data_IF_056510108542
#
_entry.id   IF_056510108542
#
_cell.length_a   1.000
_cell.length_b   1.000
_cell.length_c   1.000
_cell.angle_alpha   90.00
_cell.angle_beta   90.00
_cell.angle_gamma   90.00
#
_symmetry.space_group_name_H-M   'P 1'
#
loop_
_entity.id
_entity.type
_entity.pdbx_description
1 polymer ?
#
# COMPACT_ATOMS: atom_id res chain seq x y z
N UNK A 1 9.58 12.86 -6.68
CA UNK A 1 8.38 13.69 -7.46
C UNK A 1 7.48 13.84 -5.86
N UNK A 2 7.40 12.67 -5.09
CA UNK A 2 6.33 12.85 -3.66
C UNK A 2 7.11 14.14 -2.80
N UNK A 3 8.50 13.70 -2.74
CA UNK A 3 8.94 14.37 -1.94
C UNK A 3 8.32 16.54 -2.49
N UNK A 4 8.31 16.55 -3.70
CA UNK A 4 7.96 17.47 -4.15
C UNK A 4 7.00 18.53 -3.78
N UNK A 5 6.23 17.19 -3.92
CA UNK A 5 4.88 17.92 -3.49
C UNK A 5 4.60 18.17 -2.09
N UNK A 6 5.01 17.05 -1.28
CA UNK A 6 5.24 17.09 0.14
C UNK A 6 5.37 18.35 0.54
N UNK A 7 6.93 19.05 0.55
CA UNK A 7 7.32 20.60 0.48
C UNK A 7 6.19 21.29 0.28
N UNK A 8 5.47 21.05 -1.27
CA UNK A 8 4.44 22.56 -1.51
C UNK A 8 3.02 22.41 -0.63
N UNK A 9 3.18 20.95 -0.03
CA UNK A 9 1.75 21.05 0.84
C UNK A 9 2.34 21.60 2.48
N UNK A 10 3.08 20.65 2.88
CA UNK A 10 3.97 21.10 4.38
C UNK A 10 4.46 23.02 4.42
N UNK A 11 4.76 23.52 3.70
CA UNK A 11 4.73 24.88 3.58
C UNK A 11 3.83 25.83 3.41
N UNK A 12 2.60 25.69 2.96
CA UNK A 12 1.32 26.25 2.67
C UNK A 12 0.67 25.54 3.84
N UNK A 13 0.50 24.60 4.95
CA UNK A 13 -0.14 24.20 6.48
C UNK A 13 0.99 25.16 6.71
N UNK A 14 2.02 25.41 6.91
CA UNK A 14 2.72 26.37 8.15
C UNK A 14 2.39 27.65 7.38
N UNK A 15 2.16 27.91 6.64
CA UNK A 15 2.18 29.04 6.27
C UNK A 15 0.62 30.02 6.75
N UNK A 16 -0.47 28.58 6.47
CA UNK A 16 -1.79 29.24 7.21
C UNK A 16 -1.90 28.87 8.60
N UNK A 17 -0.89 28.92 9.40
CA UNK A 17 -0.51 28.38 10.90
C UNK A 17 -1.71 27.05 11.40
N UNK A 18 -1.28 26.10 10.46
CA UNK A 18 -2.41 24.70 10.53
C UNK A 18 -1.88 24.27 11.60
N UNK A 19 0.15 23.86 10.87
CA UNK A 19 0.84 22.96 11.72
C UNK A 19 1.45 23.84 12.42
N UNK A 20 2.23 23.60 13.78
CA UNK A 20 3.85 24.11 13.83
C UNK A 20 4.63 23.53 13.47
N UNK A 21 6.06 24.20 13.60
CA UNK A 21 7.44 23.97 12.98
C UNK A 21 8.00 22.74 13.78
N UNK A 22 7.77 22.29 15.05
CA UNK A 22 7.99 21.79 15.62
C UNK A 22 7.09 20.14 14.84
N UNK A 23 6.07 19.85 14.52
CA UNK A 23 5.25 18.98 13.76
C UNK A 23 5.53 18.36 12.84
N UNK A 24 6.24 19.68 11.92
CA UNK A 24 6.57 19.53 10.41
C UNK A 24 7.19 18.49 10.32
N UNK A 25 7.77 18.06 10.65
CA UNK A 25 8.57 16.13 10.33
C UNK A 25 7.42 15.16 10.02
N UNK A 26 7.05 15.30 11.46
CA UNK A 26 5.99 14.25 11.38
C UNK A 26 4.71 14.60 10.53
N UNK A 27 4.48 15.60 10.11
CA UNK A 27 3.17 15.86 9.63
C UNK A 27 3.69 15.51 8.13
N UNK A 28 4.81 15.90 7.10
CA UNK A 28 5.92 15.80 6.16
C UNK A 28 5.76 13.75 5.88
N UNK A 29 6.26 12.97 7.25
CA UNK A 29 6.40 11.33 6.97
C UNK A 29 5.08 11.02 6.93
N UNK A 30 3.56 11.67 7.63
CA UNK A 30 2.32 11.10 7.44
C UNK A 30 2.00 10.99 5.85
N UNK A 31 2.11 12.77 5.36
CA UNK A 31 1.74 12.97 3.64
C UNK A 31 2.42 11.74 2.99
N UNK A 32 3.66 11.70 2.81
CA UNK A 32 4.45 10.82 2.44
C UNK A 32 3.84 9.25 2.55
N UNK A 33 3.60 9.02 3.51
CA UNK A 33 3.64 7.77 3.94
C UNK A 33 1.42 7.88 3.45
N UNK A 34 0.70 8.47 3.52
CA UNK A 34 -0.34 8.89 2.70
C UNK A 34 -0.36 8.61 0.68
N UNK A 35 0.08 9.59 0.56
CA UNK A 35 0.79 9.22 -0.99
C UNK A 35 1.07 7.95 -1.79
N UNK A 36 2.28 7.11 -0.91
CA UNK A 36 2.61 6.30 -1.02
C UNK A 36 1.94 4.71 -1.10
N UNK A 37 1.01 5.16 0.21
CA UNK A 37 -0.34 4.08 0.08
C UNK A 37 -1.45 4.07 -1.10
N UNK A 38 -1.64 5.61 -0.82
CA UNK A 38 -2.56 6.05 -2.42
C UNK A 38 -1.96 5.83 -3.69
N UNK A 39 -0.83 5.41 -3.94
CA UNK A 39 0.08 5.13 -5.29
C UNK A 39 -0.34 3.89 -5.61
N UNK A 40 0.08 2.91 -4.27
CA UNK A 40 0.02 1.33 -4.35
C UNK A 40 -1.57 0.80 -4.65
N UNK A 41 -2.43 1.26 -3.66
CA UNK A 41 -3.72 0.78 -3.89
C UNK A 41 -4.08 1.67 -4.82
N UNK A 42 -4.41 2.82 -5.53
CA UNK A 42 -5.00 2.63 -6.65
C UNK A 42 -4.26 1.65 -8.30
N UNK A 43 -3.26 1.74 -8.21
CA UNK A 43 -2.79 -0.17 -8.85
C UNK A 43 -3.00 -1.34 -8.71
N UNK A 44 -3.46 -1.66 -7.54
CA UNK A 44 -3.91 -2.44 -7.02
C UNK A 44 -5.52 -2.91 -7.41
N UNK A 45 -6.15 -1.78 -6.99
CA UNK A 45 -7.26 -1.05 -7.75
C UNK A 45 -7.42 -1.96 -9.65
N UNK A 46 -6.71 -0.91 -10.13
CA UNK A 46 -6.94 -1.54 -11.39
C UNK A 46 -6.39 -2.83 -11.54
N UNK A 47 -5.74 -3.40 -10.77
CA UNK A 47 -5.77 -5.03 -11.74
C UNK A 47 -5.80 -5.81 -11.23
N UNK A 48 -6.72 -5.51 -10.07
CA UNK A 48 -7.80 -6.64 -9.49
C UNK A 48 -9.39 -6.33 -10.27
N UNK A 49 -9.52 -5.00 -10.97
CA UNK A 49 -10.66 -4.93 -11.68
C UNK A 49 -10.57 -5.54 -12.90
N UNK A 50 -9.27 -5.60 -13.56
CA UNK A 50 -8.67 -6.24 -14.85
C UNK A 50 -8.60 -8.11 -14.57
N UNK A 51 -8.69 -8.26 -13.30
CA UNK A 51 -8.86 -9.54 -13.08
C UNK A 51 -10.22 -9.98 -12.92
N UNK A 52 -11.02 -9.45 -12.85
CA UNK A 52 -12.03 -9.54 -11.91
C UNK A 52 -12.01 -10.14 -11.15
N UNK A 53 -11.24 -9.61 -9.51
CA UNK A 53 -11.55 -10.90 -8.80
C UNK A 53 -11.03 -9.53 -7.12
N UNK A 54 -12.11 -8.42 -7.34
CA UNK A 54 -12.01 -7.34 -6.37
C UNK A 54 -12.11 -7.84 -5.05
N UNK A 55 -13.04 -8.96 -4.66
CA UNK A 55 -13.32 -9.43 -3.51
C UNK A 55 -12.10 -10.28 -2.70
N UNK A 56 -11.79 -11.01 -3.43
CA UNK A 56 -10.30 -11.50 -2.97
C UNK A 56 -9.17 -10.71 -2.78
N UNK A 57 -8.99 -10.05 -3.65
CA UNK A 57 -8.30 -8.53 -3.84
C UNK A 57 -8.60 -8.01 -2.34
N UNK A 58 -9.56 -7.52 -1.93
CA UNK A 58 -9.67 -6.85 -0.82
C UNK A 58 -9.48 -7.43 0.53
N UNK A 59 -9.95 -9.07 0.52
CA UNK A 59 -9.57 -9.55 1.27
C UNK A 59 -7.94 -9.94 1.76
N UNK A 60 -7.29 -10.11 0.28
CA UNK A 60 -6.09 -10.46 0.72
C UNK A 60 -5.21 -8.77 1.38
N UNK A 61 -5.64 -7.58 0.88
CA UNK A 61 -5.14 -6.58 1.07
C UNK A 61 -5.59 -6.20 2.99
N UNK A 62 -6.31 -7.08 3.00
CA UNK A 62 -7.08 -6.41 4.70
C UNK A 62 -5.94 -7.47 5.51
N UNK A 63 -5.81 -8.90 4.80
CA UNK A 63 -5.39 -9.54 5.73
C UNK A 63 -3.64 -9.27 5.96
N UNK A 64 -3.24 -8.94 4.99
CA UNK A 64 -1.68 -8.28 4.48
C UNK A 64 -1.37 -6.99 5.37
N UNK A 65 -2.44 -6.90 5.74
CA UNK A 65 -2.52 -5.44 6.37
C UNK A 65 -2.22 -5.07 7.89
N UNK A 66 -3.70 -5.84 8.05
CA UNK A 66 -3.44 -6.26 9.39
C UNK A 66 -2.20 -7.24 9.80
N UNK A 67 -1.66 -8.14 9.24
CA UNK A 67 -0.57 -9.01 9.55
C UNK A 67 1.07 -8.19 9.32
N UNK A 68 1.05 -6.76 8.52
CA UNK A 68 1.86 -6.03 8.90
C UNK A 68 1.88 -4.78 9.61
N UNK A 69 0.81 -4.57 10.19
CA UNK A 69 0.61 -3.67 11.62
C UNK A 69 1.08 -4.72 12.90
N UNK A 70 1.07 -5.78 12.86
CA UNK A 70 1.36 -6.43 13.91
C UNK A 70 2.63 -7.37 13.82
N UNK A 71 3.56 -7.66 12.64
CA UNK A 71 4.72 -8.26 12.57
C UNK A 71 5.55 -7.03 12.15
N UNK A 72 5.31 -5.99 12.16
CA UNK A 72 6.34 -4.63 11.43
C UNK A 72 5.56 -4.54 10.07
N UNK A 73 6.67 -3.86 9.61
CA UNK A 73 6.65 -3.22 7.92
C UNK A 73 8.45 -3.34 7.45
N UNK A 74 8.48 -3.81 6.55
CA UNK A 74 9.60 -3.32 5.64
C UNK A 74 9.62 -2.45 5.13
N UNK A 75 10.03 -1.24 5.62
CA UNK A 75 10.02 -0.09 4.41
C UNK A 75 11.33 0.12 3.92
N UNK A 76 11.31 -0.03 2.13
CA UNK A 76 12.20 0.18 1.58
C UNK A 76 13.47 1.22 1.39
N UNK A 77 14.55 1.39 1.33
CA UNK A 77 14.80 2.73 0.94
C UNK A 77 14.34 3.46 0.18
N UNK A 78 14.13 3.05 -0.61
CA UNK A 78 12.71 4.09 -1.70
C UNK A 78 11.60 3.78 -2.40
N UNK A 79 10.85 4.32 -2.17
CA UNK A 79 9.37 4.43 -2.72
C UNK A 79 9.14 3.55 -3.53
N UNK A 80 10.01 3.59 -4.80
CA UNK A 80 9.97 2.49 -5.87
C UNK A 80 9.96 1.23 -5.65
N UNK A 81 11.12 0.91 -4.35
CA UNK A 81 11.23 -0.95 -3.99
C UNK A 81 10.18 -0.87 -3.28
N UNK A 82 9.60 -0.18 -2.91
CA UNK A 82 8.51 -0.56 -1.84
C UNK A 82 7.41 -1.06 -2.73
N UNK A 83 7.07 0.28 -3.59
CA UNK A 83 5.81 -0.34 -4.64
C UNK A 83 5.86 -1.38 -5.23
N UNK A 84 6.89 -1.64 -5.97
CA UNK A 84 7.21 -2.98 -6.62
C UNK A 84 6.91 -4.41 -5.79
N UNK A 85 7.56 -3.93 -5.02
CA UNK A 85 7.96 -5.16 -3.84
C UNK A 85 6.11 -5.32 -3.79
N UNK A 86 5.45 -4.31 -3.24
CA UNK A 86 4.07 -4.73 -2.56
C UNK A 86 3.17 -5.12 -3.65
N UNK A 87 3.37 -4.69 -4.99
CA UNK A 87 2.76 -4.64 -6.35
C UNK A 87 2.74 -6.75 -6.85
N UNK A 88 4.43 -7.25 -6.21
CA UNK A 88 4.44 -8.08 -6.51
C UNK A 88 3.81 -9.31 -6.13
N UNK A 89 4.35 -9.13 -4.80
CA UNK A 89 3.57 -9.96 -3.25
C UNK A 89 2.56 -10.03 -3.87
N UNK A 90 1.30 -8.97 -3.87
CA UNK A 90 -0.28 -9.04 -3.97
C UNK A 90 -0.79 -9.17 -5.37
N UNK A 91 -0.11 -9.24 -6.66
CA UNK A 91 -0.16 -10.34 -8.26
C UNK A 91 0.04 -11.70 -7.64
N UNK A 92 1.46 -12.10 -6.83
CA UNK A 92 1.67 -13.04 -7.10
C UNK A 92 0.60 -14.35 -6.04
N UNK A 93 -0.07 -13.37 -4.71
CA UNK A 93 -1.02 -13.41 -4.22
C UNK A 93 -2.31 -13.49 -4.70
N UNK A 94 -2.73 -12.60 -5.62
CA UNK A 94 -4.21 -13.33 -6.69
C UNK A 94 -3.87 -14.65 -7.62
N UNK A 95 -2.60 -14.43 -7.93
CA UNK A 95 -2.20 -15.56 -9.13
C UNK A 95 -2.65 -16.64 -8.40
N UNK A 96 -2.49 -17.12 -6.86
CA UNK A 96 -2.18 -18.37 -6.14
C UNK A 96 -3.45 -18.67 -5.81
N UNK A 97 -4.63 -17.38 -5.34
CA UNK A 97 -6.00 -18.01 -4.99
C UNK A 97 -6.67 -18.19 -6.37
N UNK A 98 -6.35 -17.15 -7.74
CA UNK A 98 -7.48 -17.35 -8.46
C UNK A 98 -7.13 -18.79 -9.56
N UNK A 99 -5.45 -19.01 -9.68
CA UNK A 99 -5.35 -20.05 -10.70
C UNK A 99 -4.42 -21.66 -10.01
N UNK A 100 -4.63 -21.41 -8.29
CA UNK A 100 -3.99 -23.12 -8.18
C UNK A 100 -5.31 -23.83 -7.61
N UNK A 101 -5.67 -24.69 -8.42
CA UNK A 101 -6.86 -25.41 -8.35
C UNK A 101 -7.31 -25.88 -6.91
N UNK A 102 -7.97 -26.15 -6.25
CA UNK A 102 -8.45 -26.25 -5.32
C UNK A 102 -7.85 -27.60 -5.35
N UNK A 103 -7.48 -28.41 -5.66
CA UNK A 103 -7.03 -30.02 -5.30
C UNK A 103 -7.24 -30.38 -4.02
N UNK A 104 -6.11 -29.13 -3.11
CA UNK A 104 -5.67 -29.38 -1.75
C UNK A 104 -6.96 -29.42 -1.20
N UNK A 105 -8.12 -29.28 -1.09
CA UNK A 105 -9.16 -29.50 -0.51
C UNK A 105 -10.06 -31.17 -0.30
N UNK A 106 -10.20 -31.80 -1.99
CA UNK A 106 -10.52 -33.19 -2.21
C UNK A 106 -9.06 -34.01 -1.21
N UNK A 107 -8.39 -33.55 -0.84
CA UNK A 107 -7.44 -34.84 -0.52
C UNK A 107 -7.32 -34.61 1.04
N UNK A 108 -7.97 -33.94 1.71
CA UNK A 108 -8.45 -34.16 3.20
C UNK A 108 -9.65 -34.35 3.87
N UNK A 109 -10.34 -35.02 2.66
CA UNK A 109 -12.29 -35.44 2.96
C UNK A 109 -11.84 -37.20 2.38
#
# INVERSE_FOLDING_TARGET
>A
MIDQIVYHVSRKAVGYGVIEDKDLPVFRYGLISILEIFMIMSTMLFISIGMNCLIEAAMFVGIISVYRSFGGGYHANTFKSCYFISLLIFVAGLTVIKWLPVELYDIAN
#
